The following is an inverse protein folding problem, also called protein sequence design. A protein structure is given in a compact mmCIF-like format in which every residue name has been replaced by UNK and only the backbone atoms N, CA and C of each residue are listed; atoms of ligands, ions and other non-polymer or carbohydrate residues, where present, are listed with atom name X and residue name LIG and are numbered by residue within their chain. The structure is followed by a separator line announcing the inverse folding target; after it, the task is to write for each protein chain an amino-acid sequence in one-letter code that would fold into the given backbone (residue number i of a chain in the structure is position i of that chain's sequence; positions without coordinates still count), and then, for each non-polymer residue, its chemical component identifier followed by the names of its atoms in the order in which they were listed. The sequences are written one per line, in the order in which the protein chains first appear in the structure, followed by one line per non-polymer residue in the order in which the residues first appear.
data_IF_570282079264
#
_entry.id   IF_570282079264
#
_cell.length_a   1.000
_cell.length_b   1.000
_cell.length_c   1.000
_cell.angle_alpha   90.00
_cell.angle_beta   90.00
_cell.angle_gamma   90.00
#
_symmetry.space_group_name_H-M   'P 1'
#
loop_
_entity.id
_entity.type
_entity.pdbx_description
1 polymer ?
#
# COMPACT_ATOMS: atom_id res chain seq x y z
N UNK A 1 4.75 12.09 1.06
CA UNK A 1 5.51 11.19 1.44
C UNK A 1 5.70 10.69 -0.15
N UNK A 2 6.65 11.19 -0.50
CA UNK A 2 7.25 10.83 -1.91
C UNK A 2 8.03 9.52 -2.29
N UNK A 3 8.63 8.91 -3.35
CA UNK A 3 9.31 8.24 -3.52
C UNK A 3 10.79 9.38 -3.87
N UNK A 4 12.23 8.39 -3.66
CA UNK A 4 13.27 9.08 -3.53
C UNK A 4 14.73 7.91 -3.12
N UNK A 5 15.79 8.72 -3.69
CA UNK A 5 17.14 7.95 -4.00
C UNK A 5 17.35 6.73 -5.10
N UNK A 6 17.55 5.95 -4.93
CA UNK A 6 17.94 4.77 -6.30
C UNK A 6 16.59 4.19 -6.74
N UNK A 7 16.01 4.41 -7.46
CA UNK A 7 14.69 3.68 -8.17
C UNK A 7 15.26 2.68 -9.14
N UNK A 8 15.17 1.62 -9.51
CA UNK A 8 15.23 0.87 -10.67
C UNK A 8 13.76 0.27 -11.06
N UNK A 9 13.31 0.53 -12.36
CA UNK A 9 12.29 0.32 -12.99
C UNK A 9 12.54 -0.86 -13.86
N UNK A 10 12.14 -2.47 -13.82
CA UNK A 10 12.49 -3.31 -14.61
C UNK A 10 11.10 -3.67 -15.71
N UNK A 11 11.47 -2.87 -16.91
CA UNK A 11 10.65 -3.00 -18.20
C UNK A 11 10.30 -4.64 -18.48
N UNK A 12 9.45 -4.85 -19.05
CA UNK A 12 9.84 -6.29 -20.28
C UNK A 12 10.86 -5.98 -21.01
N UNK A 13 11.46 -6.58 -21.83
CA UNK A 13 12.99 -6.81 -22.34
C UNK A 13 12.28 -6.44 -23.89
N UNK A 14 12.50 -5.09 -24.56
CA UNK A 14 12.47 -4.82 -25.99
C UNK A 14 13.66 -5.02 -26.97
N UNK A 15 13.48 -5.81 -27.83
CA UNK A 15 14.36 -5.89 -28.86
C UNK A 15 14.61 -4.76 -30.02
N UNK A 16 13.55 -4.33 -30.66
CA UNK A 16 13.78 -2.87 -31.40
C UNK A 16 14.15 -1.44 -30.43
N UNK A 17 15.26 -0.46 -31.02
CA UNK A 17 15.45 0.69 -30.69
C UNK A 17 14.36 1.70 -30.47
N UNK A 18 12.87 1.24 -31.38
CA UNK A 18 12.56 2.27 -31.59
C UNK A 18 11.26 2.01 -30.44
N UNK A 19 10.89 0.90 -30.01
CA UNK A 19 10.17 0.67 -28.67
C UNK A 19 10.68 0.91 -27.20
N UNK A 20 11.82 1.03 -27.18
CA UNK A 20 12.64 1.18 -26.04
C UNK A 20 12.62 2.79 -26.18
N UNK A 21 12.81 3.54 -27.26
CA UNK A 21 12.87 4.84 -27.77
C UNK A 21 11.17 5.48 -27.05
N UNK A 22 10.26 4.49 -27.66
CA UNK A 22 9.08 5.27 -27.02
C UNK A 22 8.38 5.20 -25.97
N UNK A 23 9.18 4.37 -25.08
CA UNK A 23 8.78 3.84 -23.84
C UNK A 23 9.93 5.17 -22.89
N UNK A 24 11.17 5.12 -23.11
CA UNK A 24 11.82 6.63 -22.70
C UNK A 24 10.95 7.77 -22.82
N UNK A 25 10.21 8.30 -24.02
CA UNK A 25 9.50 9.37 -24.44
C UNK A 25 8.34 9.69 -23.70
N UNK A 26 7.41 8.33 -23.22
CA UNK A 26 6.30 8.10 -22.18
C UNK A 26 6.82 8.38 -21.19
N UNK A 27 7.97 7.88 -20.59
CA UNK A 27 8.19 8.08 -19.58
C UNK A 27 8.94 9.24 -18.73
N UNK A 28 9.62 9.91 -19.42
CA UNK A 28 9.42 11.47 -19.77
C UNK A 28 9.14 12.08 -19.45
N UNK A 29 7.96 12.34 -20.14
CA UNK A 29 6.64 12.98 -20.21
C UNK A 29 6.00 12.49 -18.78
N UNK A 30 5.77 11.29 -18.23
CA UNK A 30 5.20 11.01 -16.82
C UNK A 30 5.58 11.43 -15.75
N UNK A 31 7.20 11.55 -16.09
CA UNK A 31 7.97 11.96 -14.62
C UNK A 31 7.84 13.61 -15.22
N UNK A 32 8.05 14.65 -16.13
CA UNK A 32 8.28 15.80 -16.12
C UNK A 32 7.90 16.82 -15.23
N UNK A 33 6.99 16.61 -14.38
CA UNK A 33 6.61 17.42 -12.72
C UNK A 33 7.42 17.40 -11.68
N UNK A 34 8.52 15.90 -11.69
CA UNK A 34 9.05 15.39 -10.52
C UNK A 34 10.33 15.52 -10.55
N UNK A 35 11.83 16.00 -9.96
CA UNK A 35 12.67 16.55 -9.93
C UNK A 35 13.90 14.65 -9.95
N UNK A 36 14.60 14.51 -10.96
CA UNK A 36 14.61 13.46 -10.75
C UNK A 36 15.87 13.16 -12.27
N UNK A 37 17.42 12.38 -12.06
CA UNK A 37 17.73 11.85 -13.31
C UNK A 37 17.32 10.86 -13.60
N UNK A 38 17.57 10.31 -15.01
CA UNK A 38 17.11 9.07 -14.82
C UNK A 38 18.10 8.83 -16.66
N UNK A 39 18.64 7.23 -16.46
CA UNK A 39 18.96 6.48 -17.75
C UNK A 39 18.13 6.51 -18.22
N UNK A 40 18.48 6.20 -19.81
CA UNK A 40 17.66 5.65 -21.00
C UNK A 40 17.35 4.38 -20.78
N UNK A 41 16.18 3.13 -21.24
CA UNK A 41 16.62 2.06 -21.20
C UNK A 41 17.17 1.10 -21.79
N UNK A 42 18.19 0.45 -21.09
CA UNK A 42 19.00 -0.32 -21.51
C UNK A 42 18.64 -1.78 -22.47
N UNK A 43 19.41 -2.67 -22.53
CA UNK A 43 19.22 -3.60 -23.84
C UNK A 43 18.44 -4.59 -23.00
N UNK A 44 18.17 -4.48 -21.68
CA UNK A 44 18.05 -5.52 -20.93
C UNK A 44 16.28 -5.27 -20.47
N UNK A 45 16.05 -3.67 -20.90
CA UNK A 45 14.69 -3.28 -20.31
C UNK A 45 14.44 -2.28 -18.73
N UNK A 46 15.77 -2.12 -18.36
CA UNK A 46 16.03 -1.49 -16.92
C UNK A 46 16.38 -0.17 -17.26
N UNK A 47 15.23 0.34 -16.54
CA UNK A 47 16.21 1.92 -16.39
C UNK A 47 16.25 2.35 -14.68
N UNK A 48 17.36 3.10 -14.69
CA UNK A 48 17.71 3.81 -13.49
C UNK A 48 17.18 4.92 -13.22
N UNK A 49 16.59 5.31 -12.15
CA UNK A 49 16.03 6.65 -11.78
C UNK A 49 16.57 7.22 -10.23
N UNK A 50 17.05 8.17 -10.35
CA UNK A 50 17.68 8.85 -9.04
C UNK A 50 17.05 9.98 -8.78
N UNK A 51 16.46 10.11 -7.60
CA UNK A 51 15.78 11.74 -7.34
C UNK A 51 16.22 11.88 -5.53
N UNK A 52 16.60 12.71 -4.82
CA UNK A 52 16.41 13.25 -3.81
C UNK A 52 15.60 12.60 -2.94
N UNK A 53 16.49 12.12 -2.26
CA UNK A 53 15.46 11.62 -0.92
C UNK A 53 15.74 12.82 0.29
N UNK A 54 14.19 13.43 0.25
CA UNK A 54 14.54 14.90 1.38
C UNK A 54 13.76 14.29 2.44
N UNK A 55 13.18 13.08 2.66
CA UNK A 55 13.07 12.27 4.17
C UNK A 55 12.51 10.78 3.96
N UNK A 56 12.13 10.53 5.11
CA UNK A 56 11.44 9.14 5.14
C UNK A 56 10.70 8.66 4.12
N UNK A 57 10.47 8.37 3.42
CA UNK A 57 9.10 7.60 2.32
C UNK A 57 8.43 6.59 3.47
N UNK A 58 6.87 6.45 2.50
CA UNK A 58 5.58 5.79 3.22
C UNK A 58 6.61 4.32 3.34
N UNK A 59 7.40 3.78 2.26
CA UNK A 59 8.14 2.33 2.45
C UNK A 59 9.08 2.22 3.47
N UNK A 60 10.29 3.36 4.11
CA UNK A 60 10.71 3.92 5.22
C UNK A 60 9.92 3.44 6.45
N UNK A 61 8.51 4.20 6.41
CA UNK A 61 7.91 4.37 7.75
C UNK A 61 6.78 2.30 7.68
N UNK A 62 6.65 2.35 6.83
CA UNK A 62 6.53 0.81 6.86
C UNK A 62 7.15 -0.14 7.77
N UNK A 63 8.49 0.22 7.10
CA UNK A 63 9.65 -0.92 7.12
C UNK A 63 9.92 -0.39 9.03
N UNK A 64 10.24 0.86 9.16
CA UNK A 64 9.87 0.91 11.09
C UNK A 64 9.03 0.81 11.86
N UNK A 65 7.64 0.93 11.21
CA UNK A 65 6.48 0.99 11.86
C UNK A 65 5.67 -0.22 11.74
N UNK A 66 6.16 -1.13 11.12
CA UNK A 66 5.00 -2.32 10.68
C UNK A 66 4.03 -2.77 11.24
N UNK A 67 3.23 -2.85 12.61
CA UNK A 67 2.37 -3.17 13.27
C UNK A 67 1.19 -1.91 13.09
N UNK A 68 1.87 -0.87 13.26
CA UNK A 68 1.31 0.59 12.78
C UNK A 68 0.59 0.78 11.21
N UNK A 69 1.72 0.01 10.44
CA UNK A 69 1.35 0.24 8.79
C UNK A 69 -0.21 -1.52 8.76
N UNK A 70 0.37 -1.99 9.13
CA UNK A 70 -0.88 -3.45 9.12
C UNK A 70 -1.79 -3.09 9.57
N UNK A 71 -2.28 -2.00 10.80
CA UNK A 71 -2.93 -1.95 11.26
C UNK A 71 -4.01 -0.51 10.48
N UNK A 72 -3.40 0.00 9.94
CA UNK A 72 -4.28 0.49 8.51
C UNK A 72 -4.36 0.47 7.88
N UNK A 73 -3.62 -1.02 6.94
CA UNK A 73 -4.19 -1.92 5.94
C UNK A 73 -5.53 -2.90 6.11
N UNK A 74 -5.04 -3.09 7.10
CA UNK A 74 -6.39 -3.81 8.06
C UNK A 74 -7.58 -3.17 7.92
N UNK A 75 -7.62 -1.76 8.62
CA UNK A 75 -9.15 -0.90 7.92
C UNK A 75 -9.28 -0.87 7.18
N UNK A 76 -8.78 -0.59 6.06
CA UNK A 76 -8.80 -0.31 4.83
C UNK A 76 -9.16 -2.17 3.99
N UNK A 77 -8.75 -3.17 4.69
CA UNK A 77 -9.56 -4.24 4.22
C UNK A 77 -11.09 -4.67 4.51
N UNK A 78 -11.34 -3.74 5.50
CA UNK A 78 -12.30 -3.79 6.46
C UNK A 78 -13.43 -2.80 5.17
N UNK A 79 -12.76 -1.59 5.31
CA UNK A 79 -13.66 -0.60 4.28
C UNK A 79 -13.89 -1.57 2.97
N UNK A 80 -13.26 -2.64 2.43
CA UNK A 80 -13.73 -3.25 1.07
C UNK A 80 -14.71 -3.92 0.91
N UNK A 81 -14.91 -4.65 2.56
CA UNK A 81 -15.94 -5.97 2.46
C UNK A 81 -17.18 -5.10 2.20
N UNK A 82 -18.14 -5.62 0.92
CA UNK A 82 -19.25 -5.33 0.41
C UNK A 82 -20.17 -6.48 1.29
N UNK A 83 -21.41 -6.03 1.65
CA UNK A 83 -22.76 -6.59 1.86
C UNK A 83 -23.51 -6.10 3.16
N UNK A 84 -24.26 -6.73 3.79
CA UNK A 84 -25.26 -5.95 4.82
C UNK A 84 -24.79 -6.90 5.72
N UNK A 85 -25.09 -6.27 7.15
CA UNK A 85 -24.62 -6.73 8.64
C UNK A 85 -23.64 -5.83 9.08
N UNK A 86 -22.44 -6.42 9.90
CA UNK A 86 -21.61 -6.14 10.56
C UNK A 86 -20.42 -6.34 9.79
N UNK A 87 -19.11 -5.75 10.09
CA UNK A 87 -17.93 -6.15 9.84
C UNK A 87 -17.14 -6.68 10.82
N UNK A 88 -16.93 -8.19 10.46
CA UNK A 88 -16.26 -8.79 11.98
C UNK A 88 -14.59 -8.54 11.03
N UNK A 89 -13.36 -7.71 11.89
CA UNK A 89 -11.88 -7.63 11.86
C UNK A 89 -11.17 -8.59 12.43
N UNK A 90 -10.82 -9.75 12.15
CA UNK A 90 -10.06 -10.58 12.74
C UNK A 90 -8.54 -9.96 12.83
N UNK A 91 -7.67 -9.85 14.14
CA UNK A 91 -6.14 -9.59 13.69
C UNK A 91 -5.57 -10.33 14.79
N UNK A 92 -3.97 -10.20 15.05
CA UNK A 92 -3.24 -10.52 15.59
C UNK A 92 -3.35 -9.66 16.83
N UNK A 93 -3.17 -9.47 18.36
CA UNK A 93 -3.03 -8.86 19.11
C UNK A 93 -2.92 -7.83 19.22
N UNK A 94 -0.92 -7.71 18.84
CA UNK A 94 -0.33 -6.40 18.48
C UNK A 94 -1.11 -5.66 17.97
N UNK A 95 -1.85 -6.21 17.01
CA UNK A 95 -2.47 -5.04 15.89
C UNK A 95 -3.62 -4.36 16.34
N UNK A 96 -4.59 -5.11 17.00
CA UNK A 96 -5.33 -4.43 18.15
C UNK A 96 -4.90 -3.58 19.25
N UNK A 97 -3.79 -3.76 19.70
CA UNK A 97 -2.82 -2.39 20.42
C UNK A 97 -3.00 -1.24 19.44
N UNK A 98 -2.94 -1.20 18.39
CA UNK A 98 -2.93 -0.22 17.30
C UNK A 98 -3.81 0.49 16.84
N UNK A 99 -5.19 -0.05 16.98
CA UNK A 99 -6.31 0.10 16.69
C UNK A 99 -6.86 1.52 17.69
N UNK A 100 -7.30 2.64 17.25
CA UNK A 100 -8.01 3.66 17.77
C UNK A 100 -9.01 3.87 17.38
N UNK A 101 -9.93 4.10 18.75
CA UNK A 101 -11.30 4.30 18.91
C UNK A 101 -11.87 5.03 17.66
N UNK A 102 -11.31 6.56 17.53
CA UNK A 102 -11.60 7.44 16.57
C UNK A 102 -11.29 6.39 14.70
N UNK A 103 -10.49 5.85 14.78
CA UNK A 103 -10.38 4.93 13.34
C UNK A 103 -11.63 4.13 13.24
N UNK A 104 -11.77 3.31 14.20
CA UNK A 104 -12.77 2.16 14.12
C UNK A 104 -14.08 3.70 14.25
N UNK A 105 -14.69 4.18 14.87
CA UNK A 105 -16.02 5.17 14.32
C UNK A 105 -15.50 5.44 12.91
N UNK A 106 -14.64 6.16 12.40
CA UNK A 106 -14.43 6.47 11.38
C UNK A 106 -15.20 5.27 10.39
N UNK A 107 -14.60 4.20 10.02
CA UNK A 107 -14.63 3.27 9.65
C UNK A 107 -16.56 2.64 9.74
N UNK A 108 -16.75 2.43 10.48
CA UNK A 108 -18.38 2.70 11.02
C UNK A 108 -18.87 3.47 10.15
N UNK A 109 -18.66 4.90 10.49
CA UNK A 109 -19.54 5.80 9.52
C UNK A 109 -19.20 5.67 8.40
N UNK A 110 -17.85 5.72 7.20
CA UNK A 110 -18.17 5.01 6.08
C UNK A 110 -18.48 4.05 5.29
N UNK A 111 -18.89 2.83 5.79
CA UNK A 111 -18.93 1.47 5.50
C UNK A 111 -20.89 1.39 6.01
N UNK A 112 -21.16 2.09 6.90
CA UNK A 112 -22.63 2.48 7.69
C UNK A 112 -23.17 1.24 8.29
N UNK A 113 -21.65 0.13 8.89
CA UNK A 113 -22.25 -1.37 9.27
C UNK A 113 -20.64 -0.95 10.76
N UNK A 114 -21.58 -1.65 11.50
CA UNK A 114 -20.77 -1.95 13.08
C UNK A 114 -19.44 -2.88 12.64
N UNK A 115 -18.37 -2.52 13.44
CA UNK A 115 -17.03 -3.17 13.14
C UNK A 115 -17.10 -3.96 14.76
N UNK A 116 -16.66 -4.89 14.43
CA UNK A 116 -16.63 -6.38 15.80
C UNK A 116 -14.92 -6.39 15.30
N UNK A 117 -14.02 -6.10 16.69
CA UNK A 117 -12.81 -6.91 16.54
C UNK A 117 -12.53 -8.38 17.01
N UNK A 118 -12.00 -9.16 16.48
CA UNK A 118 -11.71 -10.34 17.32
C UNK A 118 -10.04 -10.31 16.58
N UNK A 119 -9.09 -10.63 18.14
CA UNK A 119 -7.53 -11.40 18.20
C UNK A 119 -7.02 -12.88 17.93
N UNK A 120 -6.55 -12.97 17.52
CA UNK A 120 -6.29 -14.23 16.81
C UNK A 120 -4.90 -14.23 16.73
N UNK A 121 -3.88 -14.73 17.78
CA UNK A 121 -2.80 -14.93 18.10
C UNK A 121 -1.56 -15.68 16.87
N UNK A 122 -2.39 -16.99 16.33
CA UNK A 122 -2.09 -17.38 15.15
C UNK A 122 -2.19 -16.69 13.79
N UNK A 123 -2.51 -15.48 14.06
CA UNK A 123 -2.64 -14.91 12.74
C UNK A 123 -1.43 -14.17 12.46
N UNK A 124 -0.63 -13.84 10.96
CA UNK A 124 0.44 -12.87 10.70
C UNK A 124 0.07 -11.77 11.03
N UNK A 125 0.90 -11.10 11.14
CA UNK A 125 1.05 -9.12 11.59
C UNK A 125 0.25 -8.88 10.50
N UNK A 126 0.38 -9.10 9.29
CA UNK A 126 -0.17 -8.55 7.74
C UNK A 126 -1.35 -9.36 7.32
N UNK A 127 -1.51 -10.66 8.11
CA UNK A 127 -3.02 -11.14 7.75
C UNK A 127 -4.19 -11.35 7.89
N UNK A 128 -4.42 -9.79 8.55
CA UNK A 128 -5.47 -9.39 9.02
C UNK A 128 -6.96 -9.52 8.23
N UNK A 129 -8.38 -10.47 8.54
CA UNK A 129 -9.10 -10.98 7.88
C UNK A 129 -10.52 -10.02 8.08
N UNK A 130 -11.32 -9.53 7.10
CA UNK A 130 -12.39 -8.88 7.06
C UNK A 130 -13.41 -9.49 6.09
N UNK A 131 -14.81 -9.64 7.18
CA UNK A 131 -15.43 -10.51 6.32
C UNK A 131 -17.02 -9.73 6.69
N UNK A 132 -18.17 -9.86 5.98
CA UNK A 132 -19.48 -9.59 6.66
C UNK A 132 -19.90 -10.49 7.14
N UNK A 133 -20.38 -10.56 8.99
CA UNK A 133 -21.55 -11.28 9.76
C UNK A 133 -22.73 -10.67 9.91
N UNK A 134 -23.79 -11.72 10.22
CA UNK A 134 -25.14 -11.67 10.86
C UNK A 134 -24.83 -10.74 12.18
N UNK A 135 -25.92 -9.74 12.08
CA UNK A 135 -25.86 -9.32 13.79
C UNK A 135 -26.36 -9.96 15.11
N UNK A 136 -26.45 -11.45 14.86
CA UNK A 136 -26.71 -11.84 15.68
C UNK A 136 -25.61 -12.90 16.55
N UNK A 137 -24.57 -13.01 15.93
CA UNK A 137 -23.66 -13.80 17.03
C UNK A 137 -22.74 -12.93 17.87
#
# INVERSE_FOLDING_TARGET
FDLGGSIGIDFPTLQAKADRRAVDEVLAAALDGWPHERTAMNGFGFVQIVARLEGPSLLHRFATARVGAAARMALRRAERVEGPGMTLLRVHPALAAKLKDEWLRELERRTARPVRIETDPGLAIHAATAQIVSHDE
#
